data_IF_870605500831
#
_entry.id   IF_870605500831
#
_cell.length_a   1.000
_cell.length_b   1.000
_cell.length_c   1.000
_cell.angle_alpha   90.00
_cell.angle_beta   90.00
_cell.angle_gamma   90.00
#
_symmetry.space_group_name_H-M   'P 1'
#
loop_
_entity.id
_entity.type
_entity.pdbx_description
1 polymer ?
#
# COMPACT_ATOMS: atom_id res chain seq x y z
N UNK A 1 -23.03 16.77 -24.92
CA UNK A 1 -22.60 15.69 -23.65
C UNK A 1 -22.84 16.96 -22.77
N UNK A 2 -24.13 15.77 -21.79
CA UNK A 2 -24.25 16.74 -20.74
C UNK A 2 -23.86 16.06 -19.61
N UNK A 3 -23.53 16.75 -17.91
CA UNK A 3 -23.41 16.52 -16.86
C UNK A 3 -24.44 17.18 -16.34
N UNK A 4 -25.26 16.23 -15.12
CA UNK A 4 -26.51 16.85 -14.63
C UNK A 4 -27.85 17.65 -15.23
N UNK A 5 -27.71 17.57 -16.42
CA UNK A 5 -28.92 18.34 -16.96
C UNK A 5 -27.73 19.65 -17.74
N UNK A 6 -26.51 20.03 -17.13
CA UNK A 6 -25.74 21.02 -17.64
C UNK A 6 -24.65 20.49 -19.18
N UNK A 7 -24.65 21.11 -19.99
CA UNK A 7 -24.09 20.95 -20.77
C UNK A 7 -22.74 21.02 -20.94
N UNK A 8 -21.82 19.75 -20.74
CA UNK A 8 -20.13 20.37 -20.99
C UNK A 8 -19.37 20.49 -21.74
N UNK A 9 -19.74 19.97 -22.82
CA UNK A 9 -19.28 19.41 -24.02
C UNK A 9 -20.15 19.70 -25.06
N UNK A 10 -19.51 20.79 -26.24
CA UNK A 10 -20.45 20.63 -27.41
C UNK A 10 -19.36 20.06 -28.56
N UNK A 11 -19.96 18.82 -29.50
CA UNK A 11 -19.14 18.13 -29.84
C UNK A 11 -19.68 18.89 -31.87
N UNK A 12 -18.92 19.13 -32.62
CA UNK A 12 -19.05 19.74 -33.90
C UNK A 12 -19.15 18.41 -35.00
N UNK A 13 -19.63 18.19 -35.25
CA UNK A 13 -19.43 17.04 -37.11
C UNK A 13 -19.97 18.18 -37.93
N UNK A 14 -18.59 18.26 -38.80
CA UNK A 14 -18.46 18.57 -40.15
C UNK A 14 -18.88 17.65 -41.25
N UNK A 15 -19.54 17.41 -42.28
CA UNK A 15 -19.20 16.68 -43.63
C UNK A 15 -20.69 17.13 -44.47
N UNK A 16 -21.09 16.82 -45.80
CA UNK A 16 -22.43 16.56 -46.31
C UNK A 16 -23.21 15.71 -46.30
N UNK A 17 -22.76 14.76 -45.71
CA UNK A 17 -23.80 13.28 -46.22
C UNK A 17 -24.49 13.43 -44.30
N UNK A 18 -25.72 12.36 -44.48
CA UNK A 18 -26.63 11.83 -43.64
C UNK A 18 -25.61 11.16 -42.36
N UNK A 19 -24.79 10.80 -42.94
CA UNK A 19 -23.72 9.53 -42.42
C UNK A 19 -23.03 10.45 -41.25
N UNK A 20 -22.93 11.33 -41.51
CA UNK A 20 -21.86 12.41 -40.70
C UNK A 20 -22.77 12.79 -39.77
N UNK A 21 -23.83 12.80 -39.62
CA UNK A 21 -25.08 13.13 -38.23
C UNK A 21 -25.43 11.45 -37.31
N UNK A 22 -24.95 10.52 -38.00
CA UNK A 22 -25.27 9.05 -37.95
C UNK A 22 -23.97 9.32 -36.87
N UNK A 23 -22.68 9.63 -37.32
CA UNK A 23 -21.39 9.57 -36.53
C UNK A 23 -21.40 10.43 -35.62
N UNK A 24 -21.78 12.21 -35.56
CA UNK A 24 -22.06 13.02 -34.75
C UNK A 24 -22.84 11.89 -33.37
N UNK A 25 -23.92 11.75 -33.48
CA UNK A 25 -25.15 11.15 -32.45
C UNK A 25 -23.81 9.48 -31.96
N UNK A 26 -23.54 8.90 -32.50
CA UNK A 26 -22.69 7.45 -31.95
C UNK A 26 -21.70 7.81 -31.21
N UNK A 27 -20.38 9.35 -31.63
CA UNK A 27 -19.91 10.43 -30.97
C UNK A 27 -20.08 10.29 -29.47
N UNK A 28 -21.05 11.38 -29.56
CA UNK A 28 -21.83 12.01 -28.44
C UNK A 28 -22.19 11.00 -27.52
N UNK A 29 -22.96 9.96 -27.84
CA UNK A 29 -22.96 9.10 -26.79
C UNK A 29 -22.14 8.18 -26.17
N UNK A 30 -21.09 7.71 -27.18
CA UNK A 30 -19.22 7.43 -26.78
C UNK A 30 -18.70 8.29 -25.57
N UNK A 31 -18.87 9.40 -25.92
CA UNK A 31 -18.25 10.28 -25.02
C UNK A 31 -19.34 10.43 -23.96
N UNK A 32 -20.71 10.39 -23.59
CA UNK A 32 -21.44 10.85 -22.53
C UNK A 32 -20.62 9.41 -21.67
N UNK A 33 -20.77 8.44 -22.23
CA UNK A 33 -20.58 7.12 -21.34
C UNK A 33 -19.18 7.23 -20.58
N UNK A 34 -17.87 7.10 -21.54
CA UNK A 34 -16.81 7.48 -20.87
C UNK A 34 -16.79 8.60 -19.81
N UNK A 35 -17.23 9.88 -19.83
CA UNK A 35 -17.82 10.86 -18.57
C UNK A 35 -18.40 10.15 -17.61
N UNK A 36 -19.48 9.26 -17.90
CA UNK A 36 -19.99 9.15 -16.49
C UNK A 36 -19.17 8.31 -15.62
N UNK A 37 -18.25 7.09 -16.59
CA UNK A 37 -17.51 5.74 -16.48
C UNK A 37 -16.16 6.10 -15.66
N UNK A 38 -15.84 7.75 -16.36
CA UNK A 38 -14.82 8.31 -15.56
C UNK A 38 -15.15 9.21 -13.89
N UNK A 39 -16.47 9.70 -14.32
CA UNK A 39 -16.41 9.95 -12.81
C UNK A 39 -17.03 9.33 -11.87
N UNK A 40 -17.63 7.95 -12.07
CA UNK A 40 -18.04 6.61 -11.13
C UNK A 40 -16.58 6.59 -10.27
N UNK A 41 -15.56 6.37 -11.54
CA UNK A 41 -14.03 6.09 -11.51
C UNK A 41 -13.28 6.76 -10.56
N UNK A 42 -13.61 8.12 -10.76
CA UNK A 42 -13.04 9.45 -9.69
C UNK A 42 -13.86 9.42 -8.53
N UNK A 43 -15.53 9.28 -8.00
CA UNK A 43 -15.88 9.47 -7.19
C UNK A 43 -15.15 8.32 -6.36
N UNK A 44 -14.69 6.77 -6.77
CA UNK A 44 -14.87 5.97 -6.12
C UNK A 44 -12.99 5.82 -5.50
N UNK A 45 -12.41 6.42 -6.49
CA UNK A 45 -11.32 6.93 -6.45
C UNK A 45 -10.90 7.63 -4.81
N UNK A 46 -11.79 8.67 -4.72
CA UNK A 46 -11.64 9.96 -3.82
C UNK A 46 -12.15 9.26 -2.31
N UNK A 47 -13.45 8.42 -2.69
CA UNK A 47 -13.94 7.75 -1.21
C UNK A 47 -12.76 7.09 -1.03
N UNK A 48 -12.36 5.68 -1.75
CA UNK A 48 -11.62 5.05 -1.06
C UNK A 48 -10.19 5.91 0.01
N UNK A 49 -9.72 6.62 -1.29
CA UNK A 49 -8.65 7.97 -0.27
C UNK A 49 -9.06 8.73 1.09
N UNK A 50 -10.17 8.98 0.85
CA UNK A 50 -10.41 9.46 2.41
C UNK A 50 -10.65 8.42 3.33
N UNK A 51 -11.53 7.72 3.16
CA UNK A 51 -11.61 6.51 3.85
C UNK A 51 -9.61 5.94 4.47
N UNK A 52 -8.93 5.63 3.26
CA UNK A 52 -8.00 4.99 3.91
C UNK A 52 -6.91 6.14 5.00
N UNK A 53 -7.09 7.90 4.72
CA UNK A 53 -6.85 8.67 5.58
C UNK A 53 -7.65 8.98 6.94
N UNK A 54 -8.51 7.78 7.03
CA UNK A 54 -9.35 8.81 8.00
C UNK A 54 -10.15 9.61 7.91
N UNK A 55 -10.63 10.24 7.02
CA UNK A 55 -11.17 11.84 6.67
C UNK A 55 -12.95 11.28 6.88
N UNK A 56 -13.86 10.57 6.82
CA UNK A 56 -14.87 10.63 6.59
C UNK A 56 -15.18 9.90 8.21
N UNK A 57 -16.80 10.52 8.90
CA UNK A 57 -17.36 9.81 9.54
C UNK A 57 -18.27 8.92 9.08
N UNK A 58 -18.51 7.96 10.41
CA UNK A 58 -19.19 6.70 10.29
C UNK A 58 -20.54 6.28 8.85
N UNK A 59 -21.00 7.14 9.37
CA UNK A 59 -22.68 7.56 8.43
C UNK A 59 -22.20 7.96 7.19
N UNK A 60 -21.21 8.68 6.59
CA UNK A 60 -20.75 8.83 5.47
C UNK A 60 -20.19 7.77 4.46
N UNK A 61 -19.60 6.91 5.54
CA UNK A 61 -18.50 5.80 5.14
C UNK A 61 -19.90 4.93 4.72
N UNK A 62 -21.02 4.39 5.05
CA UNK A 62 -22.01 3.71 4.90
C UNK A 62 -22.78 4.24 3.67
N UNK A 63 -23.17 5.51 4.01
CA UNK A 63 -24.10 6.11 2.62
C UNK A 63 -23.48 6.47 1.32
N UNK A 64 -22.35 6.69 1.59
CA UNK A 64 -21.36 6.75 0.30
C UNK A 64 -21.13 5.40 -0.68
N UNK A 65 -20.57 4.57 0.63
CA UNK A 65 -20.24 3.15 0.14
C UNK A 65 -21.42 2.17 -1.05
N UNK A 66 -22.72 2.63 -0.58
CA UNK A 66 -23.86 2.27 -0.89
C UNK A 66 -24.12 3.50 -2.45
N UNK A 67 -24.10 4.57 -2.44
CA UNK A 67 -24.34 5.22 -3.76
C UNK A 67 -23.12 4.86 -5.08
N UNK A 68 -21.90 4.06 -4.50
CA UNK A 68 -21.14 3.82 -4.74
C UNK A 68 -20.66 2.30 -5.24
N UNK A 69 -21.79 1.63 -4.93
CA UNK A 69 -21.84 0.20 -4.78
C UNK A 69 -20.66 -0.50 -4.60
N UNK A 70 -20.28 -0.13 -2.98
CA UNK A 70 -19.61 -1.08 -3.00
C UNK A 70 -19.90 -1.51 -1.33
N UNK A 71 -19.18 -3.01 -1.76
CA UNK A 71 -20.12 -3.48 -0.67
C UNK A 71 -19.32 -3.77 0.93
N UNK A 72 -19.85 -3.74 2.16
CA UNK A 72 -19.62 -3.25 3.38
C UNK A 72 -18.84 -3.95 3.90
N UNK A 73 -19.43 -5.34 3.76
CA UNK A 73 -19.07 -6.74 4.88
C UNK A 73 -18.91 -7.91 3.89
N UNK A 74 -16.88 -7.07 3.47
CA UNK A 74 -16.34 -7.93 2.83
C UNK A 74 -14.95 -8.18 3.32
N UNK A 75 -14.65 -9.02 3.21
CA UNK A 75 -12.55 -9.36 3.63
C UNK A 75 -12.02 -8.49 2.99
N UNK A 76 -11.40 -7.64 3.53
CA UNK A 76 -10.17 -6.64 2.72
C UNK A 76 -9.37 -6.74 3.48
N UNK A 77 -7.57 -6.69 2.80
CA UNK A 77 -6.20 -6.26 2.98
C UNK A 77 -5.87 -5.22 2.57
N UNK A 78 -5.21 -4.68 2.90
CA UNK A 78 -4.21 -3.10 2.09
C UNK A 78 -3.07 -3.25 2.16
N UNK A 79 -2.73 -3.43 0.98
CA UNK A 79 -1.19 -3.64 0.54
C UNK A 79 -0.65 -2.40 0.57
N UNK A 80 0.33 -1.34 0.72
CA UNK A 80 1.01 -0.18 0.51
C UNK A 80 2.49 -0.86 0.27
N UNK A 81 2.84 -0.03 -1.12
CA UNK A 81 3.55 -0.02 -2.37
C UNK A 81 4.27 1.06 -2.34
N UNK A 82 5.67 1.27 -1.51
CA UNK A 82 6.85 2.02 -1.61
C UNK A 82 7.64 1.96 -3.16
N UNK A 83 7.51 3.29 -3.33
CA UNK A 83 8.77 3.34 -4.89
C UNK A 83 9.60 4.50 -4.53
N UNK A 84 10.94 4.44 -4.68
CA UNK A 84 11.66 5.77 -5.50
C UNK A 84 11.89 6.00 -6.74
N UNK A 85 10.73 6.50 -7.31
CA UNK A 85 10.66 6.50 -8.56
C UNK A 85 10.38 7.91 -8.94
N UNK A 86 10.76 8.73 -10.03
CA UNK A 86 10.32 9.95 -10.26
C UNK A 86 8.96 9.50 -11.21
N UNK A 87 8.04 10.69 -10.90
CA UNK A 87 6.96 10.88 -11.28
C UNK A 87 6.07 10.46 -12.54
N UNK A 88 7.05 10.48 -13.64
CA UNK A 88 6.80 10.04 -14.97
C UNK A 88 6.38 8.50 -15.25
N UNK A 89 6.18 7.86 -14.80
CA UNK A 89 6.05 6.43 -14.78
C UNK A 89 4.34 6.04 -14.39
N UNK A 90 3.33 5.72 -15.00
CA UNK A 90 2.25 5.37 -14.29
C UNK A 90 2.11 4.10 -13.89
N UNK A 91 2.58 4.24 -12.25
CA UNK A 91 2.61 2.99 -11.56
C UNK A 91 1.35 2.41 -11.08
N UNK A 92 0.62 2.97 -11.15
CA UNK A 92 -0.67 2.82 -10.52
C UNK A 92 -1.68 1.89 -11.38
N UNK A 93 -1.20 2.30 -12.98
CA UNK A 93 -1.91 1.60 -13.69
C UNK A 93 -0.94 0.02 -14.07
N UNK A 94 0.47 0.23 -14.04
CA UNK A 94 1.01 -0.88 -13.85
C UNK A 94 0.68 -2.05 -12.69
N UNK A 95 0.01 -1.52 -11.42
CA UNK A 95 -0.48 -2.07 -10.50
C UNK A 95 -1.71 -2.72 -10.85
N UNK A 96 -2.59 -1.81 -11.63
CA UNK A 96 -3.54 -2.31 -12.54
C UNK A 96 -3.43 -3.44 -12.92
N UNK A 97 -2.41 -3.81 -13.80
CA UNK A 97 -2.40 -4.38 -14.55
C UNK A 97 -2.13 -6.05 -14.33
N UNK A 98 -1.70 -6.16 -13.06
CA UNK A 98 -1.26 -7.66 -12.56
C UNK A 98 -3.03 -8.44 -11.77
N UNK A 99 -3.59 -7.41 -11.99
CA UNK A 99 -5.23 -8.11 -11.53
C UNK A 99 -6.34 -8.04 -12.18
N UNK A 100 -7.12 -9.25 -12.90
CA UNK A 100 -7.68 -9.14 -13.55
C UNK A 100 -9.33 -7.65 -13.71
N UNK A 101 -9.39 -7.41 -14.70
CA UNK A 101 -10.08 -6.25 -14.61
C UNK A 101 -12.18 -6.06 -13.96
N UNK A 102 -12.03 -7.31 -14.07
CA UNK A 102 -13.42 -7.80 -13.28
C UNK A 102 -13.08 -7.97 -11.19
N UNK A 103 -12.16 -7.82 -10.88
CA UNK A 103 -11.77 -7.44 -9.64
C UNK A 103 -12.08 -5.99 -9.10
N UNK A 104 -12.57 -6.41 -7.47
CA UNK A 104 -13.25 -5.29 -6.46
C UNK A 104 -12.02 -4.68 -6.25
N UNK A 105 -11.02 -4.74 -6.59
CA UNK A 105 -9.58 -4.20 -6.06
C UNK A 105 -9.64 -2.85 -6.19
N UNK A 106 -9.48 -1.72 -5.38
CA UNK A 106 -8.73 -0.61 -5.13
C UNK A 106 -7.74 -0.19 -5.75
N UNK A 107 -6.90 0.56 -6.67
CA UNK A 107 -5.62 1.05 -6.25
C UNK A 107 -5.63 2.40 -6.57
N UNK A 108 -4.84 2.90 -5.59
CA UNK A 108 -4.76 4.52 -5.41
C UNK A 108 -3.49 4.78 -4.98
N UNK A 109 -3.12 6.00 -5.00
CA UNK A 109 -1.97 6.88 -4.82
C UNK A 109 -2.69 8.02 -3.59
N UNK A 110 -1.89 8.18 -2.62
CA UNK A 110 -1.97 9.08 -1.53
C UNK A 110 -1.27 10.01 -1.33
N UNK A 111 0.03 9.67 -1.95
CA UNK A 111 1.41 10.92 -1.55
C UNK A 111 2.22 10.28 -2.86
N UNK A 112 3.16 11.02 -3.15
CA UNK A 112 3.71 10.37 -4.44
C UNK A 112 4.81 9.89 -4.82
N UNK A 113 4.95 8.81 -4.06
CA UNK A 113 5.65 7.34 -3.32
C UNK A 113 5.25 6.13 -3.38
N UNK A 114 3.57 6.53 -2.73
CA UNK A 114 3.07 4.93 -2.13
C UNK A 114 1.81 5.05 -2.91
N UNK A 115 1.72 3.80 -3.12
CA UNK A 115 0.68 2.86 -4.06
C UNK A 115 -0.33 1.97 -3.14
N UNK A 116 -1.50 2.00 -2.92
CA UNK A 116 -2.19 1.26 -2.25
C UNK A 116 -2.82 0.67 -2.60
N UNK A 117 -2.70 -0.52 -3.00
CA UNK A 117 -3.92 -1.50 -2.96
C UNK A 117 -4.73 -2.11 -1.74
N UNK A 118 -6.36 -2.25 -1.47
CA UNK A 118 -7.45 -2.22 -1.01
C UNK A 118 -7.51 -3.64 -1.76
N UNK A 119 -7.46 -4.85 -1.20
CA UNK A 119 -7.81 -6.05 -2.03
C UNK A 119 -9.03 -6.68 -1.12
N UNK A 120 -9.93 -7.05 -2.04
CA UNK A 120 -11.01 -8.18 -1.44
C UNK A 120 -10.28 -9.65 -1.89
N UNK A 121 -11.02 -10.13 -0.61
CA UNK A 121 -10.07 -11.41 -0.35
C UNK A 121 -11.37 -12.58 -0.36
N UNK A 122 -11.19 -13.84 -0.73
CA UNK A 122 -12.05 -14.71 -0.99
C UNK A 122 -12.39 -15.23 0.54
N UNK A 123 -13.38 -15.98 0.80
CA UNK A 123 -13.45 -16.00 2.55
C UNK A 123 -12.26 -17.14 2.69
N UNK A 124 -11.96 -17.87 1.94
CA UNK A 124 -10.89 -19.02 2.03
C UNK A 124 -9.31 -18.65 1.92
N UNK A 125 -9.15 -17.33 1.46
CA UNK A 125 -7.62 -16.89 1.07
C UNK A 125 -6.98 -16.65 2.45
N UNK A 126 -5.83 -17.80 2.19
CA UNK A 126 -5.16 -18.19 3.21
C UNK A 126 -3.54 -16.40 2.93
N UNK A 127 -3.18 -16.66 4.08
CA UNK A 127 -2.03 -15.59 4.51
C UNK A 127 -0.89 -15.84 3.62
N UNK A 128 -0.52 -17.49 3.15
CA UNK A 128 0.38 -17.51 1.64
C UNK A 128 0.04 -16.82 0.59
N UNK A 129 -1.22 -17.25 0.18
CA UNK A 129 -1.84 -16.47 -1.13
C UNK A 129 -1.80 -14.88 -1.09
N UNK A 130 -1.98 -14.18 0.07
CA UNK A 130 -1.57 -12.57 0.49
C UNK A 130 -0.36 -12.59 0.01
N UNK A 131 0.53 -13.22 0.75
CA UNK A 131 2.08 -12.88 0.45
C UNK A 131 2.69 -13.16 -0.65
N UNK A 132 2.13 -14.17 -1.32
CA UNK A 132 2.06 -14.39 -3.18
C UNK A 132 1.94 -13.73 -4.07
N UNK A 133 0.67 -12.49 -3.55
CA UNK A 133 0.28 -11.42 -4.15
C UNK A 133 0.64 -10.15 -4.59
N UNK A 134 1.71 -10.18 -2.68
CA UNK A 134 2.67 -9.03 -2.73
C UNK A 134 3.71 -9.24 -3.49
N UNK A 135 4.37 -11.00 -3.80
CA UNK A 135 5.26 -11.23 -4.48
C UNK A 135 5.12 -10.73 -5.55
N UNK A 136 3.84 -11.06 -6.33
CA UNK A 136 3.94 -10.76 -7.88
C UNK A 136 3.42 -9.18 -8.14
N UNK A 137 3.53 -8.38 -7.61
CA UNK A 137 3.61 -6.90 -7.44
C UNK A 137 4.76 -6.47 -7.62
N UNK A 138 5.55 -7.16 -6.41
CA UNK A 138 7.17 -6.90 -6.53
C UNK A 138 8.00 -7.15 -7.62
N UNK A 139 7.56 -8.72 -8.42
CA UNK A 139 8.22 -8.79 -9.24
C UNK A 139 7.98 -8.04 -10.52
N UNK A 140 6.91 -7.69 -10.66
CA UNK A 140 5.94 -7.22 -12.06
C UNK A 140 7.10 -5.81 -12.16
N UNK A 141 6.60 -5.25 -10.79
CA UNK A 141 7.32 -3.35 -10.49
C UNK A 141 8.80 -3.42 -10.54
N UNK A 142 9.68 -4.44 -10.01
CA UNK A 142 10.62 -4.28 -9.88
C UNK A 142 11.42 -4.91 -11.98
N UNK A 143 10.38 -5.67 -12.76
CA UNK A 143 10.94 -6.08 -13.65
C UNK A 143 10.50 -4.78 -14.79
N UNK A 144 9.43 -3.84 -14.01
CA UNK A 144 9.16 -3.03 -15.19
C UNK A 144 9.87 -1.27 -14.53
N UNK A 145 10.16 -1.63 -13.60
CA UNK A 145 10.77 -0.40 -13.59
C UNK A 145 12.11 -0.41 -13.06
N UNK A 146 12.86 -1.34 -13.30
CA UNK A 146 14.31 -1.92 -12.73
C UNK A 146 14.72 -1.56 -11.62
N UNK A 147 13.93 -0.96 -11.22
CA UNK A 147 14.15 -0.75 -9.33
C UNK A 147 13.68 -1.63 -8.50
N UNK A 148 13.97 -1.37 -7.32
CA UNK A 148 13.77 -2.06 -5.94
C UNK A 148 12.26 -1.41 -5.38
N UNK A 149 11.48 -2.55 -5.41
CA UNK A 149 9.93 -1.81 -4.38
C UNK A 149 9.49 -2.54 -2.95
N UNK A 150 9.40 -1.77 -2.50
CA UNK A 150 9.22 -2.24 -0.78
C UNK A 150 7.22 -2.07 -0.89
N UNK A 151 6.67 -3.37 0.06
CA UNK A 151 6.07 -3.74 -0.02
C UNK A 151 5.20 -3.92 1.21
N UNK A 152 4.36 -3.57 1.58
CA UNK A 152 3.75 -3.96 3.29
C UNK A 152 2.21 -4.30 3.44
N UNK A 153 1.92 -4.90 4.29
CA UNK A 153 0.84 -6.27 4.25
C UNK A 153 0.22 -5.19 5.60
N UNK A 154 -0.78 -4.57 5.46
CA UNK A 154 -1.73 -4.64 6.87
C UNK A 154 -2.58 -5.96 7.39
N UNK A 155 -3.46 -6.11 8.64
CA UNK A 155 -4.29 -7.07 8.59
C UNK A 155 -5.20 -7.36 7.96
N UNK A 156 -6.41 -8.35 7.72
CA UNK A 156 -7.53 -8.73 7.21
C UNK A 156 -8.40 -7.67 8.49
N UNK A 157 -9.44 -7.16 7.17
CA UNK A 157 -10.44 -6.19 7.85
C UNK A 157 -11.42 -7.10 7.02
N UNK A 158 -12.85 -6.67 7.75
CA UNK A 158 -14.38 -7.51 7.64
C UNK A 158 -15.19 -6.40 7.20
N UNK A 159 -14.84 -5.14 7.65
CA UNK A 159 -15.74 -4.34 7.71
C UNK A 159 -14.65 -3.22 6.74
N UNK A 160 -15.69 -2.51 5.85
CA UNK A 160 -15.37 -1.27 5.16
C UNK A 160 -14.55 0.12 5.98
N UNK A 161 -15.26 0.16 7.41
CA UNK A 161 -14.87 1.25 8.45
C UNK A 161 -13.35 0.89 8.34
N UNK A 162 -13.17 -0.65 8.35
CA UNK A 162 -11.96 -0.54 9.38
C UNK A 162 -10.40 -0.54 8.38
N UNK A 163 -10.70 -0.56 7.36
CA UNK A 163 -9.87 -0.67 5.94
C UNK A 163 -8.71 0.65 6.21
N UNK A 164 -9.05 1.50 7.19
CA UNK A 164 -8.19 2.81 7.17
C UNK A 164 -7.23 2.36 8.68
N UNK A 165 -8.06 1.36 9.51
CA UNK A 165 -6.94 0.22 10.46
C UNK A 165 -5.58 -0.58 9.16
N UNK A 166 -6.29 -1.02 8.89
CA UNK A 166 -5.43 -1.58 8.30
C UNK A 166 -4.31 -1.14 7.28
N UNK A 167 -4.46 -0.44 6.94
CA UNK A 167 -3.53 0.92 6.08
C UNK A 167 -2.69 1.45 7.13
N UNK A 168 -2.86 1.85 8.06
CA UNK A 168 -2.71 2.54 9.32
C UNK A 168 -0.94 1.53 9.87
N UNK A 169 -1.72 0.03 9.74
CA UNK A 169 -0.63 -1.40 10.01
C UNK A 169 0.19 -1.69 8.85
N UNK A 170 -0.59 -1.27 7.69
CA UNK A 170 0.32 -1.66 6.80
C UNK A 170 1.64 -0.67 6.39
N UNK A 171 1.19 0.91 6.65
CA UNK A 171 2.32 1.98 6.94
C UNK A 171 3.57 1.61 8.45
N UNK A 172 2.96 1.20 9.31
CA UNK A 172 3.72 0.95 10.62
C UNK A 172 4.56 -0.25 9.92
N UNK A 173 3.98 -1.43 9.76
CA UNK A 173 4.94 -2.41 9.04
C UNK A 173 5.86 -2.02 7.79
N UNK A 174 5.37 -0.81 7.33
CA UNK A 174 6.74 -0.41 6.13
C UNK A 174 7.66 0.20 7.12
N UNK A 175 7.30 0.88 8.08
CA UNK A 175 8.70 1.62 8.74
C UNK A 175 9.46 0.90 9.69
N UNK A 176 8.26 0.15 10.54
CA UNK A 176 9.39 -1.34 11.19
C UNK A 176 10.09 -2.07 10.45
N UNK A 177 9.63 -2.29 9.25
CA UNK A 177 10.58 -3.33 8.39
C UNK A 177 12.16 -2.58 7.75
N UNK A 178 11.64 -1.59 7.36
CA UNK A 178 12.88 -0.74 7.08
C UNK A 178 13.49 -1.03 8.08
N UNK A 179 13.41 -0.49 9.51
CA UNK A 179 14.55 -0.10 10.99
C UNK A 179 15.03 -1.34 10.99
N UNK A 180 14.37 -3.19 10.96
CA UNK A 180 14.72 -4.11 11.53
C UNK A 180 15.04 -5.26 10.86
N UNK A 181 14.42 -5.23 9.38
CA UNK A 181 14.58 -6.34 8.71
C UNK A 181 15.17 -6.25 7.47
N UNK A 182 15.93 -4.74 7.30
CA UNK A 182 16.98 -4.03 6.36
C UNK A 182 16.58 -4.18 4.64
N UNK A 183 16.85 -5.61 4.28
CA UNK A 183 16.76 -6.31 2.73
C UNK A 183 15.53 -6.57 2.30
N UNK A 184 14.81 -7.16 3.60
CA UNK A 184 13.53 -7.33 3.21
C UNK A 184 12.38 -6.48 2.50
N UNK A 185 12.05 -6.65 1.32
CA UNK A 185 11.17 -5.86 0.35
C UNK A 185 9.53 -6.44 0.72
N UNK A 186 9.10 -7.51 0.87
CA UNK A 186 7.99 -7.37 1.89
C UNK A 186 7.81 -7.47 3.15
N UNK A 187 6.62 -6.83 3.96
CA UNK A 187 6.50 -6.80 5.68
C UNK A 187 5.28 -7.22 5.71
N UNK A 188 5.06 -8.02 6.57
CA UNK A 188 3.80 -8.42 7.39
C UNK A 188 3.80 -7.51 8.45
N UNK A 189 2.67 -6.53 8.83
CA UNK A 189 2.54 -6.45 10.13
C UNK A 189 2.40 -7.16 11.30
N UNK A 190 1.44 -8.67 10.88
CA UNK A 190 1.37 -9.66 11.71
C UNK A 190 2.78 -10.59 12.22
N UNK A 191 3.62 -10.15 11.32
CA UNK A 191 4.84 -10.89 11.58
C UNK A 191 5.85 -9.93 12.08
N UNK A 192 5.24 -8.75 12.07
CA UNK A 192 6.71 -8.00 13.23
C UNK A 192 7.33 -8.10 14.93
N UNK A 193 6.41 -9.04 15.01
CA UNK A 193 6.29 -9.18 16.80
C UNK A 193 6.73 -8.29 17.17
N UNK A 194 7.94 -8.28 18.18
CA UNK A 194 7.50 -7.03 19.43
C UNK A 194 8.40 -6.01 18.68
N UNK A 195 9.00 -5.95 17.27
CA UNK A 195 8.89 -4.48 16.48
C UNK A 195 8.72 -3.58 16.49
N UNK A 196 6.65 -4.07 16.37
CA UNK A 196 5.84 -2.68 16.62
C UNK A 196 5.41 -2.32 17.67
N UNK A 197 5.84 -3.02 18.81
CA UNK A 197 5.82 -2.07 20.34
C UNK A 197 7.17 -0.96 20.35
N UNK A 198 8.30 -1.98 19.96
CA UNK A 198 9.61 -0.96 20.46
C UNK A 198 9.08 0.53 19.21
N UNK A 199 8.82 0.33 18.18
CA UNK A 199 8.74 1.44 17.39
C UNK A 199 7.28 2.52 18.07
N UNK A 200 6.39 1.78 18.88
CA UNK A 200 5.57 3.10 19.12
C UNK A 200 6.01 3.07 20.42
N UNK A 201 7.07 2.88 21.03
CA UNK A 201 7.53 3.37 22.23
C UNK A 201 8.22 5.07 21.97
N UNK A 202 7.59 6.11 22.69
CA UNK A 202 8.26 7.29 22.77
C UNK A 202 9.94 7.26 22.74
N UNK A 203 10.42 8.30 22.18
CA UNK A 203 11.95 8.05 21.81
C UNK A 203 12.65 8.63 23.27
N UNK A 204 12.01 9.43 23.97
CA UNK A 204 12.75 9.83 25.22
C UNK A 204 12.92 8.64 26.20
N UNK A 205 11.74 7.73 26.41
CA UNK A 205 11.87 6.58 26.79
C UNK A 205 12.74 5.08 26.63
N UNK A 206 13.13 5.45 24.69
CA UNK A 206 13.62 4.65 24.48
C UNK A 206 15.40 5.16 25.12
N UNK A 207 15.93 6.32 24.89
CA UNK A 207 17.23 6.75 24.94
C UNK A 207 17.07 6.41 26.66
N UNK A 208 16.35 6.97 27.64
CA UNK A 208 15.99 6.61 28.92
C UNK A 208 16.94 4.96 29.66
N UNK A 209 15.91 4.12 28.64
CA UNK A 209 16.56 3.04 28.62
C UNK A 209 17.39 2.18 27.95
N UNK A 210 18.03 3.03 27.33
CA UNK A 210 19.55 2.74 26.60
C UNK A 210 20.35 3.15 27.18
N UNK A 211 20.37 4.17 28.19
CA UNK A 211 21.49 5.10 29.31
C UNK A 211 21.34 3.90 30.36
N UNK A 212 20.07 3.40 30.71
CA UNK A 212 20.32 2.49 31.81
C UNK A 212 20.95 1.39 31.59
N UNK A 213 20.60 0.90 30.82
CA UNK A 213 21.53 -0.88 30.27
C UNK A 213 22.71 -0.61 30.00
N UNK A 214 23.15 0.54 29.19
CA UNK A 214 24.35 0.66 28.99
C UNK A 214 25.43 1.30 30.04
N UNK A 215 24.69 1.63 31.19
CA UNK A 215 25.65 2.40 32.02
C UNK A 215 25.87 3.74 31.55
N UNK A 216 25.01 4.37 30.75
CA UNK A 216 25.90 5.64 30.61
C UNK A 216 26.73 5.84 29.03
N UNK A 217 26.70 4.72 28.42
CA UNK A 217 27.67 4.69 27.01
C UNK A 217 26.30 4.96 26.16
N UNK A 218 27.04 5.44 24.87
CA UNK A 218 25.65 5.60 23.51
C UNK A 218 26.61 4.27 22.89
N UNK A 219 26.03 4.01 21.77
CA UNK A 219 25.98 3.24 20.71
C UNK A 219 27.35 3.81 20.08
N UNK A 220 28.03 4.70 20.10
CA UNK A 220 29.07 5.56 19.72
C UNK A 220 30.30 4.87 20.47
N UNK A 221 29.72 4.76 21.51
CA UNK A 221 31.11 4.27 22.45
C UNK A 221 31.61 3.08 22.06
N UNK A 222 30.90 2.38 21.01
CA UNK A 222 31.55 1.00 20.50
C UNK A 222 32.14 0.93 19.36
N UNK A 223 33.60 0.06 19.22
CA UNK A 223 33.67 -0.02 17.48
C UNK A 223 33.03 -0.99 17.29
N UNK A 224 33.58 -0.71 15.40
CA UNK A 224 32.57 -1.88 14.62
C UNK A 224 33.02 -3.00 14.92
N UNK A 225 33.84 -4.15 14.89
CA UNK A 225 34.06 -5.10 15.94
C UNK A 225 33.47 -5.40 16.93
N UNK A 226 32.64 -4.60 17.99
CA UNK A 226 32.08 -5.20 19.41
C UNK A 226 30.86 -5.10 18.42
N UNK A 227 30.31 -4.44 17.94
CA UNK A 227 28.98 -4.49 17.56
C UNK A 227 28.46 -5.68 16.30
N UNK A 228 29.47 -5.87 15.61
CA UNK A 228 29.89 -7.52 14.93
C UNK A 228 29.57 -8.38 15.85
N UNK A 229 30.23 -8.21 16.55
CA UNK A 229 30.57 -9.36 17.84
C UNK A 229 29.09 -9.47 18.39
N UNK A 230 28.39 -8.42 18.87
CA UNK A 230 27.03 -8.19 19.42
C UNK A 230 25.96 -9.09 18.43
N UNK A 231 26.08 -8.49 17.53
CA UNK A 231 24.81 -8.81 15.97
C UNK A 231 25.38 -10.66 15.77
N UNK A 232 26.37 -10.90 16.24
CA UNK A 232 26.65 -12.43 15.63
C UNK A 232 26.32 -12.61 17.00
N UNK A 233 26.51 -12.99 18.01
CA UNK A 233 25.74 -13.16 19.33
C UNK A 233 24.21 -13.14 18.91
N UNK A 234 23.77 -12.63 18.78
CA UNK A 234 21.70 -12.32 18.37
C UNK A 234 21.92 -13.97 17.40
N UNK A 235 22.43 -13.75 16.01
CA UNK A 235 22.26 -14.78 15.12
C UNK A 235 22.72 -15.91 15.48
N UNK A 236 23.52 -16.19 16.44
CA UNK A 236 23.26 -17.69 17.04
C UNK A 236 22.86 -17.23 18.02
N UNK A 237 21.52 -17.36 18.09
CA UNK A 237 20.69 -17.76 19.38
C UNK A 237 21.31 -17.44 20.82
N UNK A 238 21.95 -16.39 20.97
CA UNK A 238 23.26 -16.15 22.10
C UNK A 238 23.88 -17.38 22.37
N UNK A 239 24.44 -18.21 21.89
CA UNK A 239 25.25 -18.77 21.95
C UNK A 239 26.82 -18.25 21.78
N UNK A 240 27.74 -18.42 23.38
CA UNK A 240 28.35 -17.92 23.46
C UNK A 240 30.20 -19.01 22.74
N UNK A 241 29.37 -20.40 22.33
CA UNK A 241 30.40 -20.91 21.95
C UNK A 241 30.67 -20.74 20.20
N UNK A 242 29.57 -20.40 19.47
CA UNK A 242 29.56 -20.41 18.45
C UNK A 242 29.98 -19.08 18.03
N UNK A 243 29.52 -18.19 18.41
CA UNK A 243 29.75 -16.51 18.22
C UNK A 243 31.20 -16.37 18.02
N UNK A 244 32.05 -16.96 18.68
CA UNK A 244 33.84 -16.42 18.62
C UNK A 244 34.62 -17.66 17.69
N UNK A 245 33.88 -18.62 17.36
CA UNK A 245 33.80 -19.77 15.60
C UNK A 245 33.93 -19.00 14.41
N UNK A 246 32.35 -18.90 14.50
CA UNK A 246 32.15 -17.69 13.17
C UNK A 246 33.15 -16.61 12.98
N UNK A 247 32.87 -15.67 13.91
CA UNK A 247 34.24 -14.67 13.99
C UNK A 247 35.36 -14.52 13.96
N UNK A 248 36.26 -16.12 13.73
CA UNK A 248 37.66 -16.40 14.22
C UNK A 248 38.13 -15.19 14.70
N UNK A 249 37.34 -15.42 16.07
CA UNK A 249 38.43 -14.38 17.38
C UNK A 249 38.40 -15.77 18.54
N UNK A 250 39.42 -15.91 19.07
CA UNK A 250 40.34 -17.10 20.38
C UNK A 250 39.30 -16.27 21.63
#
# INVERSE_FOLDING_TARGET
>A
VYDNGITEYVIQVKGEDEEVYRIGKIAAFQIQSLLVAYKERYDKDNFIKNLLLDNLLLVDIYSRAKKLHIENNIKRIVYLIETNIDKDMNIVEIVRSVFPAKTKDFVTAVDENSIILVKELKEKESMDEIEKTAKIIADTLNAELNTKVYISIGTIVSDLKDVSRSYKEAKMALEVGKIFEGDKFIVNYEKLGIGRLIYQLPLPLCRMFIKEVLHGLTMDDFDDATLATVNKFFENNLNVSETPRQLYIH
#
